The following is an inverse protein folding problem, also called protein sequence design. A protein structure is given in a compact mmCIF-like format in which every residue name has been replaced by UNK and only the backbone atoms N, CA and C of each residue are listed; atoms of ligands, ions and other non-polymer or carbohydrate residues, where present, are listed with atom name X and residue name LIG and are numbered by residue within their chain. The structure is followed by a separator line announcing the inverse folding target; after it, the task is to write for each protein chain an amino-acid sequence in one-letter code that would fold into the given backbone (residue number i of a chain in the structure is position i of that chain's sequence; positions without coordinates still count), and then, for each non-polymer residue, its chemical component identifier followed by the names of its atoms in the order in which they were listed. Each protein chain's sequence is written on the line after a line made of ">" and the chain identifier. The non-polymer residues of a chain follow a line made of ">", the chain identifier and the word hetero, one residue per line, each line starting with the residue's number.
data_IF_255805147214
#
_entry.id   IF_255805147214
#
_cell.length_a   1.000
_cell.length_b   1.000
_cell.length_c   1.000
_cell.angle_alpha   90.00
_cell.angle_beta   90.00
_cell.angle_gamma   90.00
#
_symmetry.space_group_name_H-M   'P 1'
#
loop_
_entity.id
_entity.type
_entity.pdbx_description
1 polymer ?
#
# COMPACT_ATOMS: atom_id res chain seq x y z
N UNK A 1 17.61 -18.55 -23.78
CA UNK A 1 17.55 -19.61 -22.17
C UNK A 1 17.36 -18.48 -21.32
N UNK A 2 15.77 -19.01 -20.76
CA UNK A 2 15.17 -18.30 -19.89
C UNK A 2 13.89 -17.84 -19.62
N UNK A 3 12.84 -18.12 -20.50
CA UNK A 3 11.73 -18.12 -20.55
C UNK A 3 11.31 -17.69 -19.10
N UNK A 4 10.16 -17.35 -18.02
CA UNK A 4 9.84 -17.55 -17.04
C UNK A 4 8.14 -17.72 -17.25
N UNK A 5 7.70 -18.97 -17.78
CA UNK A 5 6.32 -19.60 -17.59
C UNK A 5 5.47 -18.94 -16.47
N UNK A 6 5.13 -17.90 -16.82
CA UNK A 6 3.66 -17.81 -15.76
C UNK A 6 2.14 -17.82 -16.20
N UNK A 7 1.65 -18.57 -15.90
CA UNK A 7 0.08 -18.64 -16.15
C UNK A 7 -0.48 -17.68 -16.51
N UNK A 8 -1.40 -17.51 -18.02
CA UNK A 8 -2.40 -16.45 -18.04
C UNK A 8 -2.70 -15.38 -17.41
N UNK A 9 -3.26 -16.53 -16.47
CA UNK A 9 -4.12 -15.38 -15.35
C UNK A 9 -3.39 -14.67 -14.21
N UNK A 10 -2.08 -14.99 -14.02
CA UNK A 10 -1.59 -14.42 -12.95
C UNK A 10 -0.50 -13.52 -13.42
N UNK A 11 -0.94 -12.37 -13.62
CA UNK A 11 -0.03 -10.53 -13.99
C UNK A 11 -0.34 -10.01 -12.98
N UNK A 12 0.94 -9.77 -12.17
CA UNK A 12 1.43 -8.88 -11.75
C UNK A 12 0.37 -7.68 -11.66
N UNK A 13 -0.08 -6.94 -10.90
CA UNK A 13 -0.93 -6.02 -11.39
C UNK A 13 0.25 -4.37 -10.89
N UNK A 14 0.48 -3.89 -11.96
CA UNK A 14 1.22 -2.90 -12.04
C UNK A 14 0.28 -1.60 -11.62
N UNK A 15 0.71 -0.77 -10.62
CA UNK A 15 -0.54 0.22 -9.94
C UNK A 15 0.45 0.91 -8.77
N UNK A 16 -0.02 2.64 -9.38
CA UNK A 16 0.77 3.41 -8.19
C UNK A 16 -0.61 3.61 -7.06
N UNK A 17 -1.28 2.96 -7.03
CA UNK A 17 -2.44 3.42 -6.13
C UNK A 17 -3.22 1.76 -5.63
N UNK A 18 -3.05 1.47 -4.21
CA UNK A 18 -4.17 0.16 -3.49
C UNK A 18 -4.66 0.65 -2.51
N UNK A 19 -5.29 -0.33 -1.92
CA UNK A 19 -5.84 -0.24 -0.28
C UNK A 19 -4.88 -1.29 0.34
N UNK A 20 -4.45 -0.82 1.65
CA UNK A 20 -3.68 -1.17 2.47
C UNK A 20 -4.46 -1.25 4.06
N UNK A 21 -4.29 -2.50 4.89
CA UNK A 21 -4.16 -3.02 5.93
C UNK A 21 -2.79 -1.91 6.51
N UNK A 22 -2.77 -0.78 7.61
CA UNK A 22 -1.54 -0.59 8.14
C UNK A 22 -1.45 -0.39 9.36
N UNK A 23 -0.55 -0.64 10.05
CA UNK A 23 0.10 -0.53 11.56
C UNK A 23 1.58 -0.03 11.81
N UNK A 24 0.43 1.17 12.77
CA UNK A 24 1.32 2.52 12.82
C UNK A 24 1.81 2.37 14.21
N UNK A 25 3.33 2.73 13.84
CA UNK A 25 4.52 2.36 14.90
C UNK A 25 5.55 3.11 15.17
N UNK A 26 4.81 4.63 15.38
CA UNK A 26 5.67 5.85 15.01
C UNK A 26 5.00 6.80 16.67
N UNK A 27 5.41 7.58 17.44
CA UNK A 27 4.53 8.67 17.84
C UNK A 27 4.22 9.54 17.36
N UNK A 28 4.67 9.94 16.55
CA UNK A 28 4.47 10.95 15.66
C UNK A 28 3.36 10.35 14.73
N UNK A 29 1.97 10.94 14.50
CA UNK A 29 0.62 10.28 14.34
C UNK A 29 0.65 10.26 12.58
N UNK A 30 0.22 9.50 11.86
CA UNK A 30 0.69 9.76 10.44
C UNK A 30 -0.75 10.62 9.76
N UNK A 31 -0.62 11.59 9.11
CA UNK A 31 -1.32 12.42 8.83
C UNK A 31 -1.22 12.23 7.30
N UNK A 32 -2.61 11.94 6.63
CA UNK A 32 -3.02 12.13 5.24
C UNK A 32 -2.43 13.11 4.24
N UNK A 33 -1.69 12.65 3.59
CA UNK A 33 -1.11 13.30 2.26
C UNK A 33 0.31 13.63 3.16
N UNK A 34 0.87 13.35 3.80
CA UNK A 34 2.13 13.06 4.61
C UNK A 34 3.08 12.31 3.50
N UNK A 35 4.23 12.96 2.48
CA UNK A 35 5.06 11.99 1.88
C UNK A 35 6.19 10.94 2.72
N UNK A 36 5.81 9.93 2.49
CA UNK A 36 6.76 8.68 3.09
C UNK A 36 7.68 7.79 2.00
N UNK A 37 8.68 7.05 2.22
CA UNK A 37 9.02 6.31 1.47
C UNK A 37 8.17 5.14 1.88
N UNK A 38 7.92 4.31 0.64
CA UNK A 38 7.12 3.12 0.94
C UNK A 38 8.40 1.94 0.03
N UNK A 39 8.97 1.04 1.11
CA UNK A 39 9.37 0.08 0.54
C UNK A 39 8.77 -1.11 0.45
N UNK A 40 9.12 -2.14 -0.22
CA UNK A 40 8.51 -3.19 -0.69
C UNK A 40 9.58 -4.37 -1.29
N UNK A 41 9.76 -4.90 -0.29
CA UNK A 41 10.85 -6.15 -0.91
C UNK A 41 11.67 -5.46 -1.10
N UNK A 42 12.33 -5.60 -2.41
CA UNK A 42 13.45 -4.56 -3.09
C UNK A 42 13.24 -3.14 -4.01
N UNK A 43 11.71 -2.98 -3.71
CA UNK A 43 11.39 -1.61 -4.21
C UNK A 43 11.82 -0.40 -3.21
N UNK A 44 11.35 0.51 -3.74
CA UNK A 44 11.79 1.63 -2.80
C UNK A 44 10.92 2.91 -3.84
N UNK A 45 10.08 2.93 -3.13
CA UNK A 45 8.92 4.32 -4.61
C UNK A 45 8.45 4.83 -3.07
N UNK A 46 8.61 6.38 -2.94
CA UNK A 46 8.12 7.20 -2.53
C UNK A 46 6.37 7.54 -2.47
N UNK A 47 5.72 7.52 -1.40
CA UNK A 47 4.41 7.67 -2.03
C UNK A 47 4.23 8.09 -0.38
N UNK A 48 2.62 8.57 -1.04
CA UNK A 48 1.63 9.26 0.73
C UNK A 48 1.19 8.31 1.19
N UNK A 49 0.19 8.93 2.20
CA UNK A 49 -1.67 8.16 2.70
C UNK A 49 -2.56 8.60 2.36
N UNK A 50 -3.06 9.08 0.94
CA UNK A 50 -4.02 10.23 0.78
C UNK A 50 -5.23 9.90 1.65
N UNK A 51 -5.63 8.75 2.21
CA UNK A 51 -6.66 8.82 3.13
C UNK A 51 -6.60 7.77 4.09
N UNK A 52 -7.40 7.98 4.92
CA UNK A 52 -7.96 6.76 6.37
C UNK A 52 -9.43 6.32 5.64
N UNK A 53 -9.24 5.10 5.24
CA UNK A 53 -10.88 4.71 4.88
C UNK A 53 -11.51 4.55 6.12
N UNK A 54 -11.08 3.52 7.28
CA UNK A 54 -11.42 3.26 8.73
C UNK A 54 -10.69 2.57 9.53
N UNK A 55 -10.44 2.95 10.71
CA UNK A 55 -9.46 2.29 11.77
C UNK A 55 -10.14 1.29 12.27
N UNK A 56 -9.30 -0.09 12.70
CA UNK A 56 -10.02 -0.95 12.99
C UNK A 56 -9.39 -1.00 14.86
N UNK A 57 -9.97 -1.56 15.54
CA UNK A 57 -9.92 -0.99 16.88
C UNK A 57 -9.42 -3.20 16.86
N UNK A 58 -8.59 -3.11 17.88
CA UNK A 58 -7.73 -4.79 17.79
C UNK A 58 -8.39 -5.57 18.51
N UNK A 59 -9.21 -4.99 19.51
CA UNK A 59 -9.85 -5.77 20.69
C UNK A 59 -11.11 -6.28 19.95
N UNK A 60 -11.87 -5.05 19.77
CA UNK A 60 -13.39 -5.40 19.72
C UNK A 60 -13.37 -5.93 17.76
N UNK A 61 -12.37 -5.57 17.03
CA UNK A 61 -12.70 -5.77 15.32
C UNK A 61 -13.62 -4.88 14.78
N UNK A 62 -14.01 -3.96 15.80
CA UNK A 62 -14.79 -2.49 15.14
C UNK A 62 -14.62 -1.84 14.19
N UNK A 63 -14.68 -1.15 13.63
CA UNK A 63 -14.38 0.21 12.59
C UNK A 63 -15.21 1.18 12.89
N UNK A 64 -14.22 2.03 13.00
CA UNK A 64 -14.29 3.67 13.66
C UNK A 64 -13.72 4.60 12.03
N UNK A 65 -14.69 5.87 11.87
CA UNK A 65 -13.98 6.85 11.21
C UNK A 65 -12.59 7.17 11.84
N UNK A 66 -11.59 7.34 11.13
CA UNK A 66 -10.56 8.14 11.63
C UNK A 66 -9.81 9.12 10.75
N UNK A 67 -9.07 10.46 11.21
CA UNK A 67 -8.52 11.59 10.52
C UNK A 67 -7.45 11.24 10.26
N UNK A 68 -6.59 10.84 11.40
CA UNK A 68 -5.05 10.45 12.00
C UNK A 68 -4.86 8.88 12.36
N UNK A 69 -3.39 8.10 12.39
CA UNK A 69 -3.21 7.23 13.05
C UNK A 69 -2.06 7.06 13.93
N UNK A 70 -2.31 7.22 15.13
CA UNK A 70 -1.31 7.08 16.21
C UNK A 70 -1.01 5.75 16.41
N UNK A 71 0.15 5.85 17.30
CA UNK A 71 1.55 4.92 17.57
C UNK A 71 0.37 3.53 18.16
N UNK A 72 0.73 2.56 17.80
CA UNK A 72 -0.09 0.99 17.57
C UNK A 72 -1.45 0.92 16.98
N UNK A 73 -1.42 1.91 16.76
CA UNK A 73 -3.34 2.05 15.67
C UNK A 73 -3.05 1.26 14.74
N UNK A 74 -4.62 0.66 14.09
CA UNK A 74 -4.16 -0.54 12.87
C UNK A 74 -5.38 0.64 12.22
N UNK A 75 -5.16 1.04 10.62
CA UNK A 75 -6.19 0.90 9.86
C UNK A 75 -6.33 0.75 8.29
N UNK A 76 -7.38 0.79 8.27
CA UNK A 76 -7.38 0.15 6.46
C UNK A 76 -7.59 1.82 5.44
N UNK A 77 -6.75 1.70 4.78
CA UNK A 77 -5.65 3.23 4.14
C UNK A 77 -5.61 3.18 2.82
N UNK A 78 -5.55 3.89 2.26
CA UNK A 78 -5.48 4.09 0.52
C UNK A 78 -4.17 4.55 0.55
N UNK A 79 -3.14 3.77 -0.24
CA UNK A 79 -1.67 4.37 -0.40
C UNK A 79 -1.67 5.01 -2.03
N UNK A 80 -1.02 5.68 -2.37
CA UNK A 80 -0.70 6.09 -3.61
C UNK A 80 1.06 6.56 -3.37
N UNK A 81 1.42 6.34 -4.68
CA UNK A 81 2.82 6.26 -4.88
C UNK A 81 3.12 6.84 -6.01
N UNK A 82 4.36 7.61 -6.05
CA UNK A 82 5.13 8.30 -7.26
C UNK A 82 5.50 7.85 -8.10
N UNK A 83 5.39 6.02 -8.04
CA UNK A 83 5.80 5.60 -9.30
C UNK A 83 4.90 4.36 -9.35
N UNK A 84 4.13 3.21 -10.16
CA UNK A 84 3.77 2.45 -10.16
C UNK A 84 4.84 1.08 -9.80
N UNK A 85 4.20 0.27 -9.17
CA UNK A 85 4.67 -0.69 -8.66
C UNK A 85 4.19 -2.03 -9.03
N UNK A 86 4.70 -3.12 -9.49
CA UNK A 86 4.46 -4.42 -10.11
C UNK A 86 3.76 -5.21 -8.16
N UNK A 87 2.61 -5.55 -8.32
CA UNK A 87 2.02 -5.70 -7.19
C UNK A 87 1.41 -6.85 -7.14
N UNK A 88 1.37 -7.99 -6.03
CA UNK A 88 0.83 -9.38 -5.64
C UNK A 88 -0.58 -9.16 -4.85
N UNK A 89 -1.49 -9.93 -5.13
CA UNK A 89 -2.84 -9.54 -3.82
C UNK A 89 -2.04 -10.10 -2.61
N UNK A 90 -2.18 -10.16 -1.50
CA UNK A 90 -1.74 -10.57 -0.13
C UNK A 90 -2.08 -11.47 0.18
N UNK A 91 -3.41 -11.91 -0.48
CA UNK A 91 -4.09 -13.75 -0.45
C UNK A 91 -3.35 -14.08 -1.40
N UNK A 92 -2.98 -14.39 -2.50
CA UNK A 92 -2.05 -14.80 -3.27
C UNK A 92 -0.88 -14.99 -3.35
N UNK A 93 0.30 -14.26 -2.56
CA UNK A 93 1.75 -14.05 -1.45
C UNK A 93 1.81 -13.52 -0.81
N UNK A 94 1.96 -13.58 0.49
CA UNK A 94 1.97 -13.34 1.51
C UNK A 94 3.46 -12.59 1.81
N UNK A 95 4.77 -13.29 0.88
CA UNK A 95 5.29 -12.34 0.68
C UNK A 95 5.74 -10.67 0.10
N UNK A 96 5.24 -11.12 -1.07
CA UNK A 96 4.92 -9.70 -1.66
C UNK A 96 4.13 -8.11 -1.71
N UNK A 97 3.10 -8.83 -0.72
CA UNK A 97 1.55 -7.78 -0.28
C UNK A 97 2.22 -7.28 0.75
N UNK A 98 3.31 -7.58 1.53
CA UNK A 98 3.99 -6.46 2.55
C UNK A 98 4.70 -5.81 2.26
N UNK A 99 4.64 -4.12 3.02
CA UNK A 99 5.57 -3.39 2.81
C UNK A 99 5.66 -2.28 4.17
N UNK A 100 6.49 -1.08 4.55
CA UNK A 100 6.95 -0.79 5.45
C UNK A 100 7.20 0.48 5.02
N UNK A 101 6.57 1.55 6.14
CA UNK A 101 6.38 2.69 5.84
C UNK A 101 7.54 3.72 6.66
N UNK A 102 8.51 4.63 5.87
CA UNK A 102 9.37 5.21 6.16
C UNK A 102 9.39 6.57 6.30
N UNK A 103 10.00 7.05 7.56
CA UNK A 103 9.84 8.65 7.15
C UNK A 103 11.22 9.04 6.58
N UNK A 104 11.05 9.93 5.60
CA UNK A 104 11.88 10.75 5.04
C UNK A 104 12.95 11.58 5.49
N UNK A 105 12.59 12.00 6.47
CA UNK A 105 13.25 13.04 7.47
C UNK A 105 14.18 12.06 8.53
N UNK A 106 13.42 11.44 9.01
CA UNK A 106 14.40 10.73 10.24
C UNK A 106 15.15 9.41 9.76
N UNK A 107 14.51 8.64 8.65
CA UNK A 107 15.06 7.39 7.78
C UNK A 107 14.33 6.46 8.84
N UNK A 108 13.31 6.54 10.00
CA UNK A 108 12.88 5.53 10.68
C UNK A 108 11.46 4.89 9.93
N UNK A 109 11.62 3.45 10.49
CA UNK A 109 10.36 2.87 10.02
C UNK A 109 9.31 3.90 11.20
N UNK A 110 8.60 4.02 10.76
CA UNK A 110 7.36 4.81 11.03
C UNK A 110 6.31 3.28 10.86
N UNK A 111 5.97 2.83 10.19
CA UNK A 111 4.61 1.71 10.14
C UNK A 111 4.87 0.53 9.33
N UNK A 112 3.80 -0.66 8.92
CA UNK A 112 4.10 -1.54 8.43
C UNK A 112 2.54 -1.73 7.87
N UNK A 113 2.87 -2.34 6.62
CA UNK A 113 1.54 -2.78 6.04
C UNK A 113 1.17 -3.47 5.34
N UNK A 114 0.11 -4.49 5.47
CA UNK A 114 -0.25 -5.31 4.14
C UNK A 114 -0.91 -4.41 3.03
N UNK A 115 -1.11 -5.39 1.95
CA UNK A 115 -1.94 -4.55 0.67
C UNK A 115 -2.61 -5.94 0.76
N UNK A 116 -4.52 -5.30 1.02
CA UNK A 116 -5.60 -5.53 0.97
C UNK A 116 -6.38 -5.85 -0.66
N UNK A 117 -6.24 -4.21 -1.54
CA UNK A 117 -6.58 -4.95 -3.13
C UNK A 117 -5.91 -4.04 -3.60
N UNK A 118 -5.81 -3.87 -4.82
CA UNK A 118 -5.45 -3.22 -5.66
C UNK A 118 -6.34 -2.41 -6.44
N UNK A 119 -6.82 -1.44 -6.65
CA UNK A 119 -8.26 -1.12 -7.46
C UNK A 119 -8.06 -1.45 -9.00
N UNK A 120 -8.81 -2.67 -9.53
CA UNK A 120 -8.68 -3.30 -10.65
C UNK A 120 -8.14 -2.00 -11.66
N UNK A 121 -7.02 -2.20 -12.29
CA UNK A 121 -6.50 -1.22 -13.45
C UNK A 121 -7.14 -1.01 -13.95
N UNK A 122 -7.55 0.50 -14.24
CA UNK A 122 -8.39 1.42 -14.91
C UNK A 122 -7.58 1.03 -16.38
N UNK A 123 -8.13 -0.08 -17.21
CA UNK A 123 -7.70 -0.20 -18.41
C UNK A 123 -7.92 1.46 -19.40
N UNK A 124 -6.96 1.77 -19.27
CA UNK A 124 -6.48 2.40 -20.30
C UNK A 124 -6.91 1.92 -21.96
N UNK A 125 -8.17 2.51 -22.27
CA UNK A 125 -8.49 2.01 -23.67
C UNK A 125 -7.48 2.83 -24.80
N UNK A 126 -6.82 2.05 -25.33
CA UNK A 126 -5.58 2.77 -26.37
C UNK A 126 -6.89 3.03 -27.30
N UNK A 127 -7.34 4.22 -27.27
CA UNK A 127 -8.11 4.51 -28.57
C UNK A 127 -6.78 4.83 -29.70
N UNK A 128 -7.02 4.00 -30.71
CA UNK A 128 -6.37 3.37 -31.95
C UNK A 128 -7.25 4.07 -32.68
N UNK A 129 -7.31 5.28 -33.32
CA UNK A 129 -8.26 5.71 -34.72
C UNK A 129 -7.30 7.42 -34.78
N UNK A 130 -6.93 7.37 -35.90
CA UNK A 130 -6.33 7.90 -36.62
C UNK A 130 -5.06 7.83 -37.53
#
# INVERSE_FOLDING_TARGET
>A
RGDMLVHADNRPLVTDGFDAMLVWMAEEPMLPGKKYDIKRATSYVPGSIPSIVHKVDVNTLERTPGSELKLNEIARVKVSLDAPIALDGYEQNRTTGAFIVIDRLTNGTVGAGMIVSAPPAAHGSSAHHG
#
